data_IF_869457116264
#
_entry.id   IF_869457116264
#
_cell.length_a   1.000
_cell.length_b   1.000
_cell.length_c   1.000
_cell.angle_alpha   90.00
_cell.angle_beta   90.00
_cell.angle_gamma   90.00
#
_symmetry.space_group_name_H-M   'P 1'
#
loop_
_entity.id
_entity.type
_entity.pdbx_description
1 polymer ?
#
# COMPACT_ATOMS: atom_id res chain seq x y z
N UNK A 1 56.36 -18.71 13.23
CA UNK A 1 54.93 -19.10 12.94
C UNK A 1 54.28 -18.45 13.79
N UNK A 2 53.44 -17.39 13.03
CA UNK A 2 52.20 -16.63 14.27
C UNK A 2 51.49 -16.58 13.43
N UNK A 3 50.59 -17.13 13.69
CA UNK A 3 49.31 -17.59 12.56
C UNK A 3 48.29 -18.07 13.49
N UNK A 4 47.70 -16.88 14.22
CA UNK A 4 46.53 -17.66 15.76
C UNK A 4 45.48 -17.00 16.05
N UNK A 5 45.31 -15.65 15.73
CA UNK A 5 44.86 -14.94 15.67
C UNK A 5 43.42 -14.21 14.74
N UNK A 6 43.76 -14.27 13.04
CA UNK A 6 43.18 -13.59 11.78
C UNK A 6 42.18 -14.74 11.67
N UNK A 7 42.09 -15.96 11.95
CA UNK A 7 40.78 -16.86 11.61
C UNK A 7 39.87 -16.93 12.17
N UNK A 8 39.73 -16.09 13.78
CA UNK A 8 38.63 -15.72 14.73
C UNK A 8 37.93 -14.86 14.48
N UNK A 9 38.54 -13.83 13.40
CA UNK A 9 37.63 -12.81 13.21
C UNK A 9 37.30 -12.51 12.09
N UNK A 10 37.53 -13.69 11.14
CA UNK A 10 36.51 -14.04 10.03
C UNK A 10 35.89 -14.79 10.27
N UNK A 11 35.63 -15.70 11.25
CA UNK A 11 34.20 -16.18 11.66
C UNK A 11 33.06 -15.46 12.18
N UNK A 12 33.48 -14.28 13.00
CA UNK A 12 32.45 -13.48 13.17
C UNK A 12 31.62 -12.30 12.39
N UNK A 13 32.13 -12.50 11.33
CA UNK A 13 31.46 -11.42 9.94
C UNK A 13 30.58 -12.30 9.18
N UNK A 14 30.92 -14.03 9.46
CA UNK A 14 29.82 -15.06 8.45
C UNK A 14 28.91 -14.84 9.53
N UNK A 15 28.37 -14.75 10.74
CA UNK A 15 27.23 -15.44 11.67
C UNK A 15 26.11 -13.50 11.18
N UNK A 16 25.88 -13.74 10.15
CA UNK A 16 24.00 -13.94 10.27
C UNK A 16 23.36 -12.43 10.65
N UNK A 17 23.32 -11.82 9.65
CA UNK A 17 22.85 -10.71 9.85
C UNK A 17 21.31 -11.15 9.62
N UNK A 18 20.65 -11.50 10.45
CA UNK A 18 19.29 -12.07 10.20
C UNK A 18 18.41 -10.77 10.19
N UNK A 19 18.84 -10.22 8.96
CA UNK A 19 17.37 -9.49 8.48
C UNK A 19 16.32 -9.74 9.14
N UNK A 20 15.48 -9.67 9.98
CA UNK A 20 14.66 -9.58 11.33
C UNK A 20 13.60 -9.11 9.75
N UNK A 21 12.92 -9.71 8.77
CA UNK A 21 11.99 -9.04 7.59
C UNK A 21 11.08 -8.59 8.84
N UNK A 22 10.49 -7.63 8.89
CA UNK A 22 9.24 -6.58 9.46
C UNK A 22 8.02 -7.79 9.10
N UNK A 23 7.46 -9.03 9.22
CA UNK A 23 6.53 -9.09 9.02
C UNK A 23 5.39 -7.80 8.92
N UNK A 24 4.85 -6.94 8.29
CA UNK A 24 4.05 -5.83 8.13
C UNK A 24 2.36 -6.84 8.56
N UNK A 25 2.83 -6.39 10.08
CA UNK A 25 1.07 -6.92 10.39
C UNK A 25 -0.02 -6.26 9.52
N UNK A 26 -1.21 -7.52 9.11
CA UNK A 26 -1.85 -7.03 7.65
C UNK A 26 -3.30 -5.69 8.53
N UNK A 27 -3.13 -4.81 7.91
CA UNK A 27 -4.42 -3.90 8.16
C UNK A 27 -5.35 -4.40 9.23
N UNK A 28 -5.77 -3.70 9.96
CA UNK A 28 -7.24 -3.97 11.05
C UNK A 28 -8.37 -3.63 10.27
N UNK A 29 -9.13 -4.55 10.42
CA UNK A 29 -10.94 -4.40 9.50
C UNK A 29 -11.30 -2.84 9.43
N UNK A 30 -10.60 -2.04 10.76
CA UNK A 30 -11.39 -0.56 11.11
C UNK A 30 -10.15 0.43 10.00
N UNK A 31 -9.05 -0.23 10.02
CA UNK A 31 -8.17 0.69 9.32
C UNK A 31 -8.48 0.52 7.88
N UNK A 32 -8.67 -0.59 7.49
CA UNK A 32 -9.52 -0.99 5.62
C UNK A 32 -10.38 0.00 5.40
N UNK A 33 -11.34 -0.09 6.66
CA UNK A 33 -12.93 0.45 6.59
C UNK A 33 -12.71 2.14 6.13
N UNK A 34 -11.31 2.64 7.17
CA UNK A 34 -11.21 4.02 6.82
C UNK A 34 -10.52 4.55 5.67
N UNK A 35 -10.03 3.55 5.10
CA UNK A 35 -9.26 3.41 3.91
C UNK A 35 -10.03 3.64 2.89
N UNK A 36 -11.36 2.48 2.66
CA UNK A 36 -12.18 2.46 1.71
C UNK A 36 -13.26 4.16 1.92
N UNK A 37 -13.63 4.80 3.12
CA UNK A 37 -14.46 6.02 3.11
C UNK A 37 -13.21 7.14 2.85
N UNK A 38 -11.84 7.21 2.70
CA UNK A 38 -11.06 8.23 2.05
C UNK A 38 -11.29 8.17 0.52
N UNK A 39 -11.30 6.74 0.13
CA UNK A 39 -11.08 6.17 -1.47
C UNK A 39 -12.79 6.93 -1.78
N UNK A 40 -13.76 7.01 -1.40
CA UNK A 40 -14.79 7.53 -1.95
C UNK A 40 -14.95 8.50 -1.61
N UNK A 41 -14.52 9.43 -0.75
CA UNK A 41 -14.61 10.73 -0.31
C UNK A 41 -13.56 11.84 -1.68
N UNK A 42 -12.09 11.13 -2.04
CA UNK A 42 -11.71 11.32 -3.13
C UNK A 42 -12.41 11.22 -4.59
N UNK A 43 -12.69 10.10 -4.65
CA UNK A 43 -13.67 9.41 -5.71
C UNK A 43 -14.84 10.57 -6.02
N UNK A 44 -15.75 10.71 -4.93
CA UNK A 44 -16.78 11.77 -4.48
C UNK A 44 -16.05 13.66 -5.37
N UNK A 45 -15.35 13.89 -4.62
CA UNK A 45 -14.32 15.26 -5.10
C UNK A 45 -13.75 15.10 -6.10
N UNK A 46 -13.32 14.10 -6.61
CA UNK A 46 -12.67 14.33 -8.41
C UNK A 46 -14.03 14.28 -9.24
N UNK A 47 -15.16 13.84 -9.15
CA UNK A 47 -16.26 13.75 -9.62
C UNK A 47 -17.06 15.42 -9.88
N UNK A 48 -16.84 15.84 -8.98
CA UNK A 48 -17.37 17.18 -8.58
C UNK A 48 -16.60 18.89 -9.56
N UNK A 49 -15.36 18.12 -9.30
CA UNK A 49 -14.35 19.13 -10.29
C UNK A 49 -13.83 18.99 -11.73
N UNK A 50 -14.32 17.73 -11.92
CA UNK A 50 -13.85 17.17 -12.88
C UNK A 50 -14.17 18.14 -14.25
N UNK A 51 -14.83 18.62 -14.22
CA UNK A 51 -14.75 19.82 -15.40
C UNK A 51 -14.15 21.01 -15.51
N UNK A 52 -13.85 21.62 -14.43
CA UNK A 52 -13.25 22.91 -14.00
C UNK A 52 -11.96 22.64 -13.99
N UNK A 53 -11.29 21.44 -13.09
CA UNK A 53 -10.15 21.06 -12.37
C UNK A 53 -9.95 19.74 -13.07
N UNK A 54 -9.74 19.54 -14.34
CA UNK A 54 -9.18 17.55 -15.24
C UNK A 54 -8.10 17.48 -14.71
N UNK A 55 -7.24 18.18 -14.18
CA UNK A 55 -5.83 17.58 -13.87
C UNK A 55 -5.81 17.18 -11.93
N UNK A 56 -6.43 18.09 -11.82
CA UNK A 56 -6.96 17.91 -10.25
C UNK A 56 -7.89 16.37 -9.42
N UNK A 57 -9.18 16.39 -10.57
CA UNK A 57 -9.39 15.28 -10.87
C UNK A 57 -9.36 14.26 -11.02
N UNK A 58 -7.90 13.76 -12.01
CA UNK A 58 -7.04 12.93 -12.56
C UNK A 58 -6.39 12.55 -10.99
N UNK A 59 -5.67 13.34 -9.97
CA UNK A 59 -4.96 13.03 -8.92
C UNK A 59 -6.02 12.61 -7.99
N UNK A 60 -7.07 13.13 -7.90
CA UNK A 60 -7.50 12.55 -6.81
C UNK A 60 -8.58 11.47 -7.07
N UNK A 61 -8.54 10.95 -8.25
CA UNK A 61 -8.99 9.33 -8.88
C UNK A 61 -8.19 8.38 -9.02
N UNK A 62 -6.48 9.34 -8.82
CA UNK A 62 -5.56 8.31 -7.93
C UNK A 62 -5.41 8.05 -7.13
N UNK A 63 -5.31 8.98 -6.25
CA UNK A 63 -5.50 8.70 -4.96
C UNK A 63 -6.67 7.56 -4.24
N UNK A 64 -7.68 8.11 -4.79
CA UNK A 64 -8.83 7.24 -4.37
C UNK A 64 -8.56 5.61 -4.97
N UNK A 65 -7.97 5.17 -6.11
CA UNK A 65 -7.46 4.01 -6.61
C UNK A 65 -6.55 3.11 -5.33
N UNK A 66 -5.28 4.31 -5.17
CA UNK A 66 -4.17 3.78 -3.96
C UNK A 66 -5.06 3.48 -2.76
N UNK A 67 -6.05 3.79 -2.53
CA UNK A 67 -6.44 3.25 -0.76
C UNK A 67 -7.10 1.92 -1.25
N UNK A 68 -7.97 2.03 -2.41
CA UNK A 68 -8.71 0.68 -2.44
C UNK A 68 -7.34 -0.65 -2.86
N UNK A 69 -6.36 -0.25 -3.25
CA UNK A 69 -5.46 -1.28 -3.63
C UNK A 69 -4.46 -1.71 -2.30
N UNK A 70 -4.71 -0.73 -1.88
CA UNK A 70 -3.58 -1.03 -0.17
C UNK A 70 -4.60 -1.73 0.48
N UNK A 71 -5.66 -1.63 0.82
CA UNK A 71 -7.33 -2.49 1.45
C UNK A 71 -7.26 -3.96 0.48
N UNK A 72 -7.32 -3.71 -0.66
CA UNK A 72 -6.41 -5.71 -1.32
C UNK A 72 -5.12 -6.00 -1.19
N UNK A 73 -4.29 -5.32 -0.86
CA UNK A 73 -3.15 -5.89 -0.57
C UNK A 73 -2.67 -6.13 0.82
N UNK A 74 -3.44 -5.31 2.07
CA UNK A 74 -3.06 -5.24 3.19
C UNK A 74 -3.68 -5.75 4.03
N UNK A 75 -5.13 -6.01 3.99
CA UNK A 75 -6.30 -6.29 4.82
C UNK A 75 -6.92 -7.52 4.43
N UNK A 76 -7.09 -8.56 4.73
CA UNK A 76 -8.29 -9.70 4.56
C UNK A 76 -9.66 -9.56 4.29
N UNK A 77 -10.00 -7.73 3.81
CA UNK A 77 -11.21 -7.60 3.57
C UNK A 77 -11.17 -7.46 2.35
N UNK A 78 -11.84 -8.58 1.67
CA UNK A 78 -12.30 -8.79 0.37
C UNK A 78 -13.66 -9.16 0.13
N UNK A 79 -14.46 -7.76 -0.32
CA UNK A 79 -15.96 -8.17 -0.92
C UNK A 79 -15.95 -7.96 -2.39
N UNK A 80 -17.51 -7.64 -2.83
CA UNK A 80 -17.71 -7.42 -4.77
C UNK A 80 -17.61 -5.82 -4.15
N UNK A 81 -18.34 -5.00 -3.16
CA UNK A 81 -18.49 -4.00 -3.29
C UNK A 81 -16.77 -3.46 -3.27
N UNK A 82 -15.58 -3.37 -2.95
CA UNK A 82 -14.78 -3.41 -2.94
C UNK A 82 -14.10 -2.88 -4.31
N UNK A 83 -14.18 -4.37 -4.91
CA UNK A 83 -13.64 -4.35 -5.92
C UNK A 83 -14.51 -3.77 -6.88
N UNK A 84 -15.50 -3.55 -6.80
CA UNK A 84 -16.81 -2.92 -8.07
C UNK A 84 -16.46 -1.07 -7.74
N UNK A 85 -16.14 -0.79 -6.39
CA UNK A 85 -15.94 0.61 -6.06
C UNK A 85 -14.05 0.92 -7.27
N UNK A 86 -13.35 0.05 -6.72
CA UNK A 86 -11.91 0.30 -7.62
C UNK A 86 -12.09 -0.10 -8.92
N UNK A 87 -12.92 -0.94 -9.14
CA UNK A 87 -13.44 -1.51 -11.39
C UNK A 87 -14.13 0.13 -11.43
N UNK A 88 -14.78 0.91 -10.69
CA UNK A 88 -15.59 2.12 -11.27
C UNK A 88 -14.66 3.54 -11.42
N UNK A 89 -13.40 3.53 -10.44
CA UNK A 89 -12.20 4.19 -10.50
C UNK A 89 -11.49 4.05 -11.92
N UNK A 90 -11.45 2.63 -11.99
CA UNK A 90 -10.46 2.38 -12.98
C UNK A 90 -11.00 2.72 -14.41
N UNK A 91 -12.29 2.87 -14.75
CA UNK A 91 -12.98 2.88 -15.32
C UNK A 91 -12.97 4.44 -15.86
N UNK A 92 -13.29 5.35 -14.61
CA UNK A 92 -13.35 6.65 -14.61
C UNK A 92 -11.82 7.28 -15.37
N UNK A 93 -11.06 6.47 -15.20
CA UNK A 93 -9.52 7.09 -15.57
C UNK A 93 -9.13 6.21 -16.75
N UNK A 94 -9.70 5.67 -17.42
CA UNK A 94 -9.20 5.10 -19.12
C UNK A 94 -10.69 5.22 -19.66
#
# INVERSE_FOLDING_TARGET
>A
MKTGNTFLFLLLLLNGGVMLAAVAEPLSTQEAAFLCQEAEQFFHQANEISRQEPARARELTQRAAARYERVIAESSLHNGPLYYNLGNIYFKMG
#
